data_IF_755649737477
#
_entry.id   IF_755649737477
#
_cell.length_a   1.000
_cell.length_b   1.000
_cell.length_c   1.000
_cell.angle_alpha   90.00
_cell.angle_beta   90.00
_cell.angle_gamma   90.00
#
_symmetry.space_group_name_H-M   'P 1'
#
loop_
_entity.id
_entity.type
_entity.pdbx_description
1 polymer ?
#
# COMPACT_ATOMS: atom_id res chain seq x y z
N UNK A 1 -8.59 -19.95 -2.50
CA UNK A 1 -7.28 -19.47 -2.46
C UNK A 1 -6.74 -18.96 -1.13
N UNK A 2 -7.42 -18.32 -0.87
CA UNK A 2 -7.44 -17.25 0.58
C UNK A 2 -7.23 -18.46 1.92
N UNK A 3 -7.89 -19.11 2.08
CA UNK A 3 -7.77 -19.86 3.29
C UNK A 3 -6.26 -20.80 3.09
N UNK A 4 -5.85 -21.53 1.61
CA UNK A 4 -5.07 -22.14 1.26
C UNK A 4 -3.76 -21.00 1.75
N UNK A 5 -3.39 -20.08 1.08
CA UNK A 5 -2.57 -19.09 1.87
C UNK A 5 -2.41 -19.04 3.37
N UNK A 6 -3.21 -18.71 3.99
CA UNK A 6 -3.41 -18.37 5.51
C UNK A 6 -2.92 -20.02 5.73
N UNK A 7 -3.56 -21.09 5.73
CA UNK A 7 -2.48 -22.33 5.93
C UNK A 7 -1.06 -22.74 6.10
N UNK A 8 -1.03 -22.27 5.05
CA UNK A 8 0.80 -22.34 4.26
C UNK A 8 1.61 -21.18 5.86
N UNK A 9 0.80 -19.68 5.42
CA UNK A 9 1.89 -19.11 6.41
C UNK A 9 1.27 -19.91 7.84
N UNK A 10 0.46 -20.25 8.51
CA UNK A 10 0.66 -20.32 9.22
C UNK A 10 1.45 -22.00 9.93
N UNK A 11 1.26 -23.05 9.29
CA UNK A 11 2.36 -24.22 8.43
C UNK A 11 3.75 -23.70 8.85
N UNK A 12 3.69 -22.58 8.14
CA UNK A 12 5.41 -22.00 7.75
C UNK A 12 5.74 -21.41 9.09
N UNK A 13 4.91 -21.41 10.20
CA UNK A 13 5.27 -20.50 11.27
C UNK A 13 5.83 -19.38 11.41
N UNK A 14 5.32 -18.44 10.42
CA UNK A 14 5.91 -16.91 9.58
C UNK A 14 5.16 -16.25 10.68
N UNK A 15 5.50 -15.21 11.19
CA UNK A 15 4.65 -14.23 11.99
C UNK A 15 3.87 -13.44 10.71
N UNK A 16 2.39 -12.88 10.63
CA UNK A 16 1.98 -12.57 9.42
C UNK A 16 0.64 -11.50 10.22
N UNK A 17 0.70 -10.04 9.47
CA UNK A 17 -0.06 -9.91 9.57
C UNK A 17 -1.58 -9.67 8.90
N UNK A 18 -2.83 -9.03 9.34
CA UNK A 18 -3.73 -9.38 8.67
C UNK A 18 -4.27 -8.35 7.51
N UNK A 19 -3.74 -8.81 6.68
CA UNK A 19 -2.95 -6.97 5.32
C UNK A 19 -2.89 -8.34 3.94
N UNK A 20 -3.74 -7.57 2.84
CA UNK A 20 -3.18 -8.38 1.96
C UNK A 20 -2.89 -7.37 0.45
N UNK A 21 -2.12 -7.71 -0.25
CA UNK A 21 -1.49 -7.45 -1.31
C UNK A 21 -1.81 -8.53 -2.97
N UNK A 22 -3.38 -7.73 -3.31
CA UNK A 22 -3.86 -8.70 -4.39
C UNK A 22 -2.66 -8.92 -5.58
N UNK A 23 -2.40 -10.06 -5.95
CA UNK A 23 -1.71 -10.37 -7.90
C UNK A 23 -2.47 -8.84 -8.37
N UNK A 24 -1.27 -8.42 -9.23
CA UNK A 24 -1.54 -7.28 -10.29
C UNK A 24 -2.53 -6.09 -9.71
N UNK A 25 -2.41 -6.09 -8.53
CA UNK A 25 -3.31 -5.13 -7.54
C UNK A 25 -4.77 -5.20 -7.88
N UNK A 26 -5.27 -6.19 -8.47
CA UNK A 26 -6.71 -6.77 -8.95
C UNK A 26 -7.63 -6.52 -7.73
N UNK A 27 -8.52 -6.28 -6.94
CA UNK A 27 -9.27 -6.51 -5.70
C UNK A 27 -10.83 -6.51 -6.46
N UNK A 28 -11.19 -7.31 -6.84
CA UNK A 28 -12.55 -7.06 -7.33
C UNK A 28 -13.19 -7.53 -6.05
N UNK A 29 -14.90 -6.80 -5.93
CA UNK A 29 -15.60 -6.90 -5.22
C UNK A 29 -15.95 -8.22 -4.31
N UNK A 30 -15.53 -9.44 -5.43
CA UNK A 30 -15.88 -10.81 -4.01
C UNK A 30 -14.37 -10.91 -3.43
N UNK A 31 -13.41 -10.76 -3.68
CA UNK A 31 -11.73 -10.63 -2.61
C UNK A 31 -12.78 -10.00 -1.89
N UNK A 32 -12.55 -8.20 -1.82
CA UNK A 32 -12.92 -7.10 -1.01
C UNK A 32 -13.92 -8.10 0.28
N UNK A 33 -14.84 -8.43 -0.74
CA UNK A 33 -15.81 -9.30 0.73
C UNK A 33 -15.24 -10.30 1.57
N UNK A 34 -14.47 -11.56 0.77
CA UNK A 34 -13.66 -12.58 1.11
C UNK A 34 -12.77 -11.84 2.52
N UNK A 35 -11.78 -11.15 2.33
CA UNK A 35 -11.16 -10.55 3.04
C UNK A 35 -11.73 -9.47 4.37
N UNK A 36 -12.80 -8.97 3.70
CA UNK A 36 -13.63 -8.60 5.40
C UNK A 36 -14.01 -9.54 6.04
N UNK A 37 -14.66 -10.50 5.37
CA UNK A 37 -15.26 -11.56 6.13
C UNK A 37 -14.28 -12.29 7.39
N UNK A 38 -12.72 -12.23 6.69
CA UNK A 38 -11.50 -13.25 7.04
C UNK A 38 -10.99 -12.45 8.19
N UNK A 39 -11.29 -11.00 8.52
CA UNK A 39 -10.81 -10.60 9.25
C UNK A 39 -9.82 -9.64 8.70
N UNK A 40 -9.32 -9.54 7.40
CA UNK A 40 -8.11 -8.42 7.12
C UNK A 40 -8.64 -7.33 7.52
N UNK A 41 -7.66 -6.33 7.63
CA UNK A 41 -7.77 -5.15 8.10
C UNK A 41 -7.18 -3.84 6.92
N UNK A 42 -6.67 -4.58 6.07
CA UNK A 42 -6.11 -3.74 5.04
C UNK A 42 -5.57 -4.32 3.31
N UNK A 43 -5.73 -3.38 2.73
CA UNK A 43 -5.44 -4.37 1.55
C UNK A 43 -4.58 -3.20 0.47
N UNK A 44 -3.67 -3.49 -0.15
CA UNK A 44 -2.79 -3.28 -0.86
C UNK A 44 -3.40 -2.60 -2.45
N UNK A 45 -4.66 -2.25 -3.49
CA UNK A 45 -4.87 -2.61 -4.55
C UNK A 45 -4.94 -1.41 -5.55
N UNK A 46 -4.01 -0.40 -5.18
CA UNK A 46 -3.28 0.48 -6.03
C UNK A 46 -2.26 0.30 -6.28
N UNK A 47 -1.45 0.85 -7.44
CA UNK A 47 -0.08 1.67 -7.89
C UNK A 47 0.09 2.68 -8.66
N UNK A 48 -0.03 3.73 -8.30
CA UNK A 48 0.23 5.09 -8.98
C UNK A 48 1.60 5.70 -8.88
N UNK A 49 2.23 5.61 -9.61
CA UNK A 49 3.87 6.41 -9.47
C UNK A 49 3.54 7.58 -10.26
N UNK A 50 2.61 7.99 -10.81
CA UNK A 50 2.80 8.54 -12.17
C UNK A 50 2.08 9.98 -11.99
N UNK A 51 1.12 10.00 -11.10
CA UNK A 51 0.06 11.14 -11.02
C UNK A 51 1.12 11.77 -10.48
N UNK A 52 0.34 13.27 -10.10
CA UNK A 52 1.19 14.35 -9.31
C UNK A 52 0.51 14.16 -8.41
N UNK A 53 1.83 14.60 -7.52
CA UNK A 53 0.89 14.41 -6.10
C UNK A 53 1.06 15.50 -5.52
N UNK A 54 -0.56 15.60 -5.00
CA UNK A 54 -1.12 16.92 -4.20
C UNK A 54 -1.74 16.35 -3.33
N UNK A 55 -2.32 17.12 -2.17
CA UNK A 55 -3.35 16.59 -1.50
C UNK A 55 -4.43 15.74 -1.68
N UNK A 56 -4.89 16.58 -2.45
CA UNK A 56 -6.21 15.54 -3.40
C UNK A 56 -6.09 14.74 -4.47
N UNK A 57 -4.56 14.13 -4.73
CA UNK A 57 -4.47 13.26 -5.57
C UNK A 57 -5.29 11.70 -5.51
N UNK A 58 -5.42 11.42 -7.09
CA UNK A 58 -6.66 10.35 -6.91
C UNK A 58 -5.82 9.53 -7.84
N UNK A 59 -6.01 8.32 -7.59
CA UNK A 59 -4.69 6.89 -8.05
C UNK A 59 -5.72 7.17 -9.79
N UNK A 60 -5.16 7.07 -10.77
CA UNK A 60 -5.49 6.30 -12.39
C UNK A 60 -4.32 5.53 -12.59
N UNK A 61 -3.29 5.22 -12.05
CA UNK A 61 -2.68 3.93 -12.60
C UNK A 61 -3.41 2.46 -12.09
N UNK A 62 -2.67 1.61 -11.71
CA UNK A 62 -3.12 -0.34 -11.73
C UNK A 62 -4.13 -0.08 -10.59
N UNK A 63 -4.87 -1.30 -10.40
CA UNK A 63 -5.83 -1.45 -9.37
C UNK A 63 -6.66 -0.27 -9.57
N UNK A 64 -6.85 -0.04 -8.00
CA UNK A 64 -7.88 0.56 -7.55
C UNK A 64 -8.00 1.70 -8.24
N UNK A 65 -9.04 2.79 -9.16
CA UNK A 65 -8.76 3.78 -9.42
C UNK A 65 -9.71 5.00 -8.42
N UNK A 66 -9.61 6.33 -8.35
CA UNK A 66 -9.89 7.09 -7.80
C UNK A 66 -9.78 7.07 -5.96
N UNK A 67 -9.30 6.45 -5.73
CA UNK A 67 -8.55 6.08 -4.34
C UNK A 67 -8.01 7.34 -4.21
N UNK A 68 -7.64 7.66 -2.77
CA UNK A 68 -6.28 8.68 -2.57
C UNK A 68 -5.45 8.26 -2.96
N UNK A 69 -4.05 8.87 -3.45
CA UNK A 69 -2.96 8.52 -3.58
C UNK A 69 -1.99 8.24 -2.49
N UNK A 70 -2.45 9.54 -1.54
CA UNK A 70 -1.33 9.30 -0.48
C UNK A 70 -2.20 9.32 1.25
N UNK A 71 -3.43 9.49 1.05
CA UNK A 71 -4.00 9.07 2.26
C UNK A 71 -4.43 7.78 2.22
N UNK A 72 -4.27 6.97 3.79
CA UNK A 72 -4.89 5.90 3.44
C UNK A 72 -6.61 6.03 3.77
N UNK A 73 -7.33 5.15 3.12
CA UNK A 73 -8.67 5.02 2.74
C UNK A 73 -9.19 4.42 3.46
N UNK A 74 -10.70 4.30 4.07
CA UNK A 74 -11.90 3.27 4.22
C UNK A 74 -12.17 2.48 3.17
N UNK A 75 -12.04 1.67 2.52
CA UNK A 75 -12.87 1.29 1.61
C UNK A 75 -14.55 -0.07 1.75
N UNK A 76 -15.10 -0.05 1.01
CA UNK A 76 -16.29 -0.71 0.99
C UNK A 76 -16.46 -1.16 0.20
N UNK A 77 -16.60 -2.90 -0.05
CA UNK A 77 -16.98 -3.53 -1.29
C UNK A 77 -18.56 -3.46 -2.13
N UNK A 78 -18.35 -2.25 -2.92
CA UNK A 78 -19.77 -2.26 -3.64
C UNK A 78 -19.64 -3.20 -4.75
N UNK A 79 -21.11 -3.63 -5.22
CA UNK A 79 -21.02 -5.18 -6.20
C UNK A 79 -21.23 -4.29 -7.61
N UNK A 80 -20.95 -3.14 -7.81
CA UNK A 80 -21.87 -2.08 -8.88
C UNK A 80 -20.80 -0.94 -8.81
N UNK A 81 -19.81 -1.31 -9.65
CA UNK A 81 -18.79 -0.77 -10.42
C UNK A 81 -18.58 1.20 -10.01
N UNK A 82 -19.44 1.39 -8.57
CA UNK A 82 -19.36 3.11 -8.43
C UNK A 82 -18.02 3.01 -7.91
N UNK A 83 -17.78 4.51 -7.79
CA UNK A 83 -16.65 5.25 -7.32
C UNK A 83 -16.49 4.80 -5.67
N UNK A 84 -15.34 4.63 -4.84
CA UNK A 84 -15.32 4.07 -3.24
C UNK A 84 -16.06 5.50 -2.42
N UNK A 85 -17.39 5.50 -1.96
CA UNK A 85 -17.67 6.51 -1.05
C UNK A 85 -17.33 6.71 0.38
N UNK A 86 -16.84 7.00 0.82
CA UNK A 86 -16.27 7.52 2.29
C UNK A 86 -17.04 7.27 3.35
N UNK A 87 -17.36 6.57 4.20
CA UNK A 87 -18.52 6.05 4.73
C UNK A 87 -18.27 5.77 6.28
N UNK A 88 -19.21 6.37 7.18
CA UNK A 88 -18.68 5.76 8.56
C UNK A 88 -19.42 4.77 9.26
N UNK A 89 -18.36 3.91 10.12
CA UNK A 89 -18.54 2.87 10.90
C UNK A 89 -18.62 1.28 10.56
N UNK A 90 -18.11 0.28 11.19
CA UNK A 90 -17.73 -0.90 11.05
C UNK A 90 -17.73 -2.15 9.96
N UNK A 91 -16.47 -2.67 9.71
CA UNK A 91 -16.08 -3.46 8.90
C UNK A 91 -15.52 -3.17 7.24
N UNK A 92 -14.99 -2.08 7.05
CA UNK A 92 -14.53 -1.19 5.90
C UNK A 92 -12.81 -1.95 5.59
N UNK A 93 -12.15 -2.77 4.62
CA UNK A 93 -11.11 -2.31 4.61
C UNK A 93 -10.16 -1.21 4.78
N UNK A 94 -9.08 -0.72 5.23
CA UNK A 94 -7.97 0.02 5.21
C UNK A 94 -7.45 -0.20 3.73
N UNK A 95 -7.42 1.11 2.59
CA UNK A 95 -6.89 0.82 1.53
C UNK A 95 -5.58 1.47 1.54
N UNK A 96 -4.64 0.43 1.03
CA UNK A 96 -3.25 1.95 0.87
C UNK A 96 -3.06 1.77 -0.77
N UNK A 97 -2.35 3.01 -1.12
CA UNK A 97 -1.78 2.58 -2.43
C UNK A 97 -0.41 2.93 -2.47
N UNK A 98 -0.16 1.97 -3.57
CA UNK A 98 1.37 2.18 -3.52
C UNK A 98 2.18 3.42 -4.36
N UNK A 99 2.77 4.00 -3.90
CA UNK A 99 2.92 5.14 -4.45
C UNK A 99 4.46 5.58 -4.82
N UNK A 100 5.39 4.82 -4.57
CA UNK A 100 6.62 5.00 -4.73
C UNK A 100 7.61 3.26 -4.88
N UNK A 101 8.52 3.80 -5.97
CA UNK A 101 9.19 2.23 -5.81
C UNK A 101 10.60 3.03 -6.44
N UNK A 102 12.09 2.24 -6.36
CA UNK A 102 13.23 2.59 -6.45
C UNK A 102 13.41 3.71 -7.77
N UNK A 103 12.57 3.33 -8.64
CA UNK A 103 12.54 4.23 -10.16
C UNK A 103 11.67 5.22 -9.78
N UNK A 104 11.29 5.98 -8.85
CA UNK A 104 10.14 7.15 -8.19
C UNK A 104 11.79 8.22 -8.07
N UNK A 105 11.39 9.33 -7.88
CA UNK A 105 12.67 10.41 -7.35
C UNK A 105 12.03 10.80 -6.07
N UNK A 106 13.40 11.50 -5.79
CA UNK A 106 13.31 11.63 -4.72
C UNK A 106 12.19 12.49 -3.88
N UNK A 107 12.29 13.73 -5.31
CA UNK A 107 11.31 14.84 -4.90
C UNK A 107 9.88 14.40 -4.98
N UNK A 108 9.56 13.32 -5.72
CA UNK A 108 8.04 12.58 -5.30
C UNK A 108 7.98 12.35 -4.20
N UNK A 109 8.81 11.55 -3.04
CA UNK A 109 9.04 10.94 -1.58
C UNK A 109 8.77 12.68 -0.91
N UNK A 110 9.87 13.86 -1.02
CA UNK A 110 8.84 14.26 -0.42
C UNK A 110 7.92 15.30 -0.35
N UNK A 111 7.07 15.22 -1.62
CA UNK A 111 5.72 16.02 -2.03
C UNK A 111 4.81 15.13 -1.37
N UNK A 112 5.20 13.50 -1.21
CA UNK A 112 3.97 12.98 -0.58
C UNK A 112 3.85 13.35 1.18
N UNK A 113 5.25 13.40 1.69
CA UNK A 113 5.48 13.62 2.79
C UNK A 113 5.22 14.93 3.30
N UNK A 114 5.24 16.14 2.41
CA UNK A 114 4.96 17.43 2.84
C UNK A 114 3.69 18.05 2.37
N UNK A 115 2.88 16.78 1.87
CA UNK A 115 1.15 16.62 1.59
C UNK A 115 0.47 16.31 3.14
N UNK A 116 1.40 15.77 3.76
CA UNK A 116 0.78 15.10 5.47
C UNK A 116 0.89 13.54 4.72
N UNK A 117 1.36 13.27 3.88
CA UNK A 117 0.42 11.94 3.04
C UNK A 117 1.51 10.91 3.60
N UNK A 118 1.13 9.28 3.26
CA UNK A 118 1.78 7.87 3.56
C UNK A 118 2.82 7.91 2.11
N UNK A 119 4.16 7.69 2.71
CA UNK A 119 5.18 7.29 1.20
C UNK A 119 5.31 5.67 1.83
N UNK A 120 4.25 5.22 1.05
CA UNK A 120 4.16 3.36 0.49
C UNK A 120 5.30 3.34 -0.09
N UNK A 121 6.56 2.39 0.45
CA UNK A 121 7.31 2.07 -1.00
C UNK A 121 7.49 0.71 -1.06
N UNK A 122 7.20 0.13 -2.50
CA UNK A 122 7.40 -1.49 -3.24
C UNK A 122 8.68 -1.22 -3.69
N UNK A 123 9.44 -3.05 -3.50
CA UNK A 123 9.90 -3.35 -3.70
C UNK A 123 9.85 -4.91 -3.95
N UNK A 124 10.17 -5.88 -4.93
CA UNK A 124 10.16 -7.39 -4.95
C UNK A 124 11.61 -7.55 -4.31
N UNK A 125 11.65 -8.81 -3.76
CA UNK A 125 13.59 -9.65 -3.40
C UNK A 125 14.22 -9.80 -4.54
N UNK A 126 13.43 -10.24 -5.75
CA UNK A 126 14.01 -11.11 -6.93
C UNK A 126 13.97 -9.81 -7.67
N UNK A 127 15.33 -9.84 -8.72
CA UNK A 127 15.28 -8.76 -9.58
C UNK A 127 14.94 -9.50 -11.28
N UNK A 128 15.44 -10.62 -11.02
CA UNK A 128 14.93 -11.13 -12.52
C UNK A 128 14.55 -12.80 -12.23
N UNK A 129 13.63 -13.17 -12.89
CA UNK A 129 13.02 -14.32 -12.55
C UNK A 129 11.72 -14.72 -13.76
N UNK A 130 11.04 -16.00 -14.31
CA UNK A 130 10.43 -16.32 -15.31
C UNK A 130 10.64 -15.26 -16.34
N UNK A 131 11.62 -15.07 -17.15
CA UNK A 131 12.12 -14.42 -18.09
C UNK A 131 11.83 -13.28 -18.22
N UNK A 132 11.76 -12.14 -16.69
CA UNK A 132 11.05 -10.66 -16.55
C UNK A 132 12.30 -10.48 -15.96
N UNK A 133 12.93 -9.09 -16.20
CA UNK A 133 13.39 -8.51 -15.14
C UNK A 133 12.52 -6.61 -14.36
N UNK A 134 12.15 -7.13 -13.19
CA UNK A 134 11.57 -6.79 -12.35
C UNK A 134 12.46 -4.86 -12.12
N UNK A 135 11.85 -3.93 -12.55
CA UNK A 135 12.44 -2.44 -12.19
C UNK A 135 12.26 -2.11 -10.69
N UNK A 136 11.91 -2.73 -9.81
CA UNK A 136 11.81 -2.19 -8.55
C UNK A 136 12.02 -3.92 -7.55
N UNK A 137 12.90 -4.61 -7.98
CA UNK A 137 13.61 -5.75 -7.79
C UNK A 137 14.98 -5.76 -7.12
N UNK A 138 15.06 -6.10 -5.69
CA UNK A 138 16.33 -5.71 -4.63
C UNK A 138 17.70 -6.11 -5.40
N UNK A 139 18.42 -5.25 -6.19
CA UNK A 139 19.90 -5.20 -6.40
C UNK A 139 20.22 -4.24 -5.78
N UNK A 140 22.14 -4.08 -6.13
CA UNK A 140 22.14 -2.91 -5.10
C UNK A 140 22.26 -1.75 -5.52
N UNK A 141 21.86 -1.46 -6.43
CA UNK A 141 21.65 -0.32 -7.37
C UNK A 141 19.91 0.50 -6.77
N UNK A 142 19.20 -0.57 -6.20
CA UNK A 142 17.83 -0.49 -5.76
C UNK A 142 18.42 -0.17 -4.20
N UNK A 143 19.29 -1.09 -3.28
CA UNK A 143 19.52 -0.62 -2.25
C UNK A 143 20.15 0.44 -1.67
N UNK A 144 21.15 0.83 -2.45
CA UNK A 144 21.80 2.25 -2.50
C UNK A 144 21.10 3.26 -2.89
N UNK A 145 20.47 3.58 -3.59
CA UNK A 145 18.99 4.26 -3.81
C UNK A 145 18.08 4.41 -2.40
N UNK A 146 17.75 3.24 -2.11
CA UNK A 146 16.74 3.06 -0.93
C UNK A 146 17.45 3.90 0.23
N UNK A 147 18.71 3.40 0.78
CA UNK A 147 19.84 4.10 1.60
C UNK A 147 19.81 5.93 1.49
N UNK A 148 19.74 6.59 0.54
CA UNK A 148 20.10 7.55 -0.13
C UNK A 148 18.84 8.47 0.41
N UNK A 149 17.47 7.78 -0.03
CA UNK A 149 16.14 8.29 0.25
C UNK A 149 16.07 8.23 2.02
N UNK A 150 16.50 6.91 2.51
CA UNK A 150 16.27 6.98 3.78
C UNK A 150 17.13 8.10 4.61
N UNK A 151 18.03 8.32 4.58
CA UNK A 151 19.07 8.82 4.87
C UNK A 151 18.51 10.48 4.94
N UNK A 152 18.04 10.78 3.61
CA UNK A 152 17.20 12.01 3.11
C UNK A 152 16.02 12.56 3.94
N UNK A 153 15.25 11.30 3.80
CA UNK A 153 13.77 11.62 5.00
C UNK A 153 14.30 11.92 6.64
N UNK A 154 15.40 11.27 7.05
CA UNK A 154 15.90 10.85 8.39
C UNK A 154 16.24 12.75 8.32
N UNK A 155 17.03 12.97 7.95
CA UNK A 155 18.28 14.16 7.65
C UNK A 155 16.96 15.86 7.78
N UNK A 156 15.95 15.78 7.01
CA UNK A 156 15.33 16.62 6.80
C UNK A 156 13.86 16.57 8.02
N UNK A 157 13.35 15.62 8.21
CA UNK A 157 12.25 15.49 8.96
C UNK A 157 12.28 14.67 10.12
N UNK A 158 13.89 14.01 10.46
CA UNK A 158 13.92 13.51 12.03
C UNK A 158 13.04 12.43 12.55
N UNK A 159 12.38 13.03 13.79
CA UNK A 159 11.78 12.77 14.31
C UNK A 159 10.22 13.15 14.12
N UNK A 160 9.92 13.90 13.54
CA UNK A 160 8.57 14.45 12.85
C UNK A 160 8.13 13.40 11.64
N UNK A 161 9.11 12.14 11.30
CA UNK A 161 8.20 11.17 10.11
C UNK A 161 8.49 9.71 11.38
N UNK A 162 6.94 9.43 11.12
CA UNK A 162 6.30 8.16 11.50
C UNK A 162 6.90 6.96 10.50
N UNK A 163 7.90 6.19 11.19
CA UNK A 163 8.32 5.07 10.47
C UNK A 163 7.75 3.88 11.35
N UNK A 164 6.93 3.21 10.30
CA UNK A 164 5.94 2.56 10.81
C UNK A 164 5.46 1.15 9.42
N UNK A 165 4.82 0.03 10.08
CA UNK A 165 4.13 -0.91 9.48
C UNK A 165 2.53 -0.32 8.74
N UNK A 166 2.77 -0.82 7.89
CA UNK A 166 0.96 -0.79 6.98
C UNK A 166 0.14 -1.28 8.34
N UNK A 167 0.22 -1.97 9.22
CA UNK A 167 -0.53 -2.68 10.00
C UNK A 167 -0.96 -1.29 10.95
N UNK A 168 -0.03 -0.92 11.54
CA UNK A 168 -0.05 0.08 12.52
C UNK A 168 -0.85 1.07 12.31
N UNK A 169 -0.58 1.91 10.87
CA UNK A 169 -1.40 2.50 10.39
C UNK A 169 -3.00 2.32 10.39
N UNK A 170 -3.03 1.17 9.25
CA UNK A 170 -4.38 0.26 9.68
C UNK A 170 -4.69 0.35 11.17
N UNK A 171 -4.57 -0.23 11.47
CA UNK A 171 -4.93 -0.34 13.02
C UNK A 171 -5.18 1.59 14.00
N UNK A 172 -4.53 2.61 13.65
CA UNK A 172 -4.93 3.63 13.91
C UNK A 172 -6.12 4.44 13.35
N UNK A 173 -6.11 4.11 12.04
CA UNK A 173 -7.03 4.17 10.69
C UNK A 173 -8.50 3.55 11.70
N UNK A 174 -8.45 2.21 11.66
CA UNK A 174 -9.80 1.10 12.17
C UNK A 174 -10.00 2.64 13.78
N UNK A 175 -9.32 2.33 14.69
CA UNK A 175 -9.71 3.33 16.28
C UNK A 175 -10.15 4.47 16.07
N UNK A 176 -9.71 5.07 15.04
CA UNK A 176 -10.46 6.59 14.71
C UNK A 176 -11.49 6.35 14.20
N UNK A 177 -12.39 5.32 13.69
CA UNK A 177 -13.67 5.50 12.65
C UNK A 177 -14.46 5.03 13.38
N UNK A 178 -13.87 4.34 14.82
CA UNK A 178 -14.96 3.92 15.75
C UNK A 178 -15.47 5.06 16.99
#
# INVERSE_FOLDING_TARGET
>A
MLEEGRRIFAAAGLRHVQGFAPPAWNAPPALCQALSDADFRFVISARDLDTPVTGEARTAGSGLRGASLIHPMLIRCEPDGGAPAAMASCAGLVHFTTNFQATSTIERALAIIECGGLLAIKAHIFKTGGGITMLDGLDNACCDYLERLWRELETRYGDALWWTTLAEVADRCRATAD
#
